data_IF_374499880522
#
_entry.id   IF_374499880522
#
_cell.length_a   1.000
_cell.length_b   1.000
_cell.length_c   1.000
_cell.angle_alpha   90.00
_cell.angle_beta   90.00
_cell.angle_gamma   90.00
#
_symmetry.space_group_name_H-M   'P 1'
#
loop_
_entity.id
_entity.type
_entity.pdbx_description
1 polymer ?
#
# COMPACT_ATOMS: atom_id res chain seq x y z
N UNK A 1 19.64 -17.93 -32.54
CA UNK A 1 19.02 -18.39 -31.23
C UNK A 1 19.63 -19.03 -30.22
N UNK A 2 19.89 -17.88 -29.47
CA UNK A 2 20.41 -18.37 -27.68
C UNK A 2 19.60 -17.66 -26.66
N UNK A 3 18.70 -18.74 -26.47
CA UNK A 3 17.66 -18.65 -25.33
C UNK A 3 18.44 -17.52 -24.15
N UNK A 4 18.62 -16.61 -24.20
CA UNK A 4 18.76 -15.88 -22.46
C UNK A 4 18.09 -16.32 -21.26
N UNK A 5 18.51 -17.45 -20.30
CA UNK A 5 18.20 -17.99 -19.09
C UNK A 5 18.67 -16.44 -18.15
N UNK A 6 16.90 -16.01 -17.96
CA UNK A 6 16.98 -15.46 -17.15
C UNK A 6 16.79 -16.23 -15.28
N UNK A 7 18.13 -16.06 -15.07
CA UNK A 7 18.54 -16.22 -13.65
C UNK A 7 17.46 -16.03 -12.62
N UNK A 8 16.59 -16.61 -11.97
CA UNK A 8 15.89 -16.51 -10.71
C UNK A 8 17.22 -16.10 -9.45
N UNK A 9 17.34 -15.37 -9.28
CA UNK A 9 18.24 -15.21 -8.10
C UNK A 9 17.30 -15.12 -6.99
N UNK A 10 17.08 -16.48 -6.11
CA UNK A 10 16.11 -16.59 -5.00
C UNK A 10 16.91 -15.57 -3.57
N UNK A 11 16.39 -14.33 -3.23
CA UNK A 11 17.41 -13.87 -1.77
C UNK A 11 16.05 -14.82 -0.51
N UNK A 12 16.76 -15.50 0.21
CA UNK A 12 16.20 -16.06 1.18
C UNK A 12 15.91 -14.77 2.43
N UNK A 13 15.17 -14.83 2.43
CA UNK A 13 14.29 -13.82 3.58
C UNK A 13 13.36 -12.48 3.20
N UNK A 14 13.05 -12.02 1.73
CA UNK A 14 12.45 -11.79 1.25
C UNK A 14 10.89 -12.26 0.68
N UNK A 15 9.74 -12.08 1.91
CA UNK A 15 8.59 -12.73 1.36
C UNK A 15 7.83 -11.84 -0.21
N UNK A 16 7.61 -12.62 -0.86
CA UNK A 16 7.50 -12.75 -2.04
C UNK A 16 6.54 -12.07 -2.31
N UNK A 17 5.85 -10.27 -2.53
CA UNK A 17 4.87 -9.72 -2.58
C UNK A 17 4.02 -10.24 -4.09
N UNK A 18 3.24 -11.22 -3.87
CA UNK A 18 2.25 -11.25 -4.77
C UNK A 18 1.26 -10.27 -5.26
N UNK A 19 1.57 -9.78 -6.56
CA UNK A 19 0.96 -8.96 -6.59
C UNK A 19 -0.31 -9.32 -7.79
N UNK A 20 -1.69 -9.11 -7.82
CA UNK A 20 -2.55 -9.30 -8.60
C UNK A 20 -2.42 -8.39 -9.82
N UNK A 21 -2.52 -8.17 -11.53
CA UNK A 21 -2.54 -7.49 -12.14
C UNK A 21 -3.31 -6.37 -12.25
N UNK A 22 -3.72 -5.17 -11.68
CA UNK A 22 -4.62 -4.14 -11.49
C UNK A 22 -4.58 -3.79 -10.60
N UNK A 23 -4.11 -3.85 -9.60
CA UNK A 23 -3.88 -3.47 -8.14
C UNK A 23 -2.30 -2.55 -7.90
N UNK A 24 -2.42 -0.84 -8.19
CA UNK A 24 -1.53 -0.29 -7.66
C UNK A 24 -0.99 -0.62 -6.31
N UNK A 25 0.57 -1.20 -6.62
CA UNK A 25 0.92 -2.07 -5.14
C UNK A 25 1.01 -1.07 -4.02
N UNK A 26 0.34 -0.66 -2.84
CA UNK A 26 0.52 -0.21 -1.96
C UNK A 26 1.04 -0.85 -1.38
N UNK A 27 1.81 -1.43 -1.23
CA UNK A 27 3.01 -2.15 -0.44
C UNK A 27 3.95 -1.32 0.38
N UNK A 28 3.82 -0.97 1.05
CA UNK A 28 4.68 -0.03 2.12
C UNK A 28 4.44 -0.01 3.74
N UNK A 29 5.38 -0.04 4.55
CA UNK A 29 4.93 0.31 5.71
C UNK A 29 3.56 0.86 6.12
N UNK A 30 3.25 0.48 7.44
CA UNK A 30 2.28 1.49 7.45
C UNK A 30 2.46 2.86 7.78
N UNK A 31 3.39 3.58 8.23
CA UNK A 31 4.14 5.11 7.81
C UNK A 31 3.87 4.99 6.23
N UNK A 32 3.98 4.69 4.93
CA UNK A 32 4.01 4.65 3.84
C UNK A 32 3.12 4.68 3.14
N UNK A 33 1.86 3.66 3.41
CA UNK A 33 0.23 3.53 3.54
C UNK A 33 -0.38 5.24 3.64
N UNK A 34 0.11 5.69 5.26
CA UNK A 34 -0.54 6.93 5.64
C UNK A 34 -0.32 8.21 5.07
N UNK A 35 1.12 8.07 4.41
CA UNK A 35 1.77 8.93 3.23
C UNK A 35 1.00 9.47 2.30
N UNK A 36 1.07 8.25 1.84
CA UNK A 36 0.47 8.44 0.35
C UNK A 36 -1.05 8.68 1.13
N UNK A 37 -1.71 8.15 1.74
CA UNK A 37 -3.43 8.72 2.09
C UNK A 37 -3.03 10.19 1.95
N UNK A 38 -1.94 10.54 2.81
CA UNK A 38 -2.11 12.51 3.22
C UNK A 38 -1.21 13.51 2.05
N UNK A 39 -0.91 12.27 1.17
CA UNK A 39 -0.28 12.94 -0.14
C UNK A 39 -1.42 12.82 -1.63
N UNK A 40 -2.55 12.25 -1.52
CA UNK A 40 -3.52 12.18 -2.60
C UNK A 40 -4.89 12.98 -1.52
N UNK A 41 -4.85 12.92 -0.32
CA UNK A 41 -5.50 14.23 0.36
C UNK A 41 -5.36 15.66 -0.08
N UNK A 42 -3.93 15.76 0.24
CA UNK A 42 -2.94 17.36 -0.83
C UNK A 42 -3.51 17.29 -2.13
N UNK A 43 -3.53 16.85 -2.78
CA UNK A 43 -3.41 16.08 -4.39
C UNK A 43 -5.20 16.49 -4.83
N UNK A 44 -6.02 16.55 -4.23
CA UNK A 44 -7.40 16.35 -3.95
C UNK A 44 -7.61 14.82 -4.38
N UNK A 45 -6.97 13.70 -4.62
CA UNK A 45 -7.35 12.58 -4.79
C UNK A 45 -7.94 11.75 -3.74
N UNK A 46 -9.11 12.29 -3.39
CA UNK A 46 -10.08 11.01 -2.34
C UNK A 46 -10.34 9.84 -2.05
N UNK A 47 -10.29 9.46 -3.47
CA UNK A 47 -10.50 8.25 -3.54
C UNK A 47 -9.49 7.33 -3.39
N UNK A 48 -8.29 7.86 -3.64
CA UNK A 48 -6.71 7.53 -3.42
C UNK A 48 -6.39 7.39 -2.02
N UNK A 49 -6.68 8.64 -1.62
CA UNK A 49 -6.34 8.72 0.00
C UNK A 49 -7.01 7.56 0.81
N UNK A 50 -8.14 7.27 0.38
CA UNK A 50 -9.44 6.29 1.04
C UNK A 50 -8.81 5.00 1.18
N UNK A 51 -9.04 4.25 -0.51
CA UNK A 51 -8.04 3.27 -0.75
C UNK A 51 -6.30 3.07 -0.08
N UNK A 52 -5.85 3.68 -0.05
CA UNK A 52 -4.22 3.49 0.79
C UNK A 52 -4.42 3.93 2.38
N UNK A 53 -5.84 4.06 2.69
CA UNK A 53 -5.83 4.31 4.49
C UNK A 53 -6.59 2.57 4.65
N UNK A 54 -7.63 2.15 4.19
CA UNK A 54 -8.20 0.95 4.07
C UNK A 54 -6.90 -0.06 3.92
N UNK A 55 -6.56 0.36 2.80
CA UNK A 55 -5.19 -1.29 2.62
C UNK A 55 -4.21 -0.64 4.37
N UNK A 56 -3.59 0.07 4.97
CA UNK A 56 -3.09 0.70 5.74
C UNK A 56 -3.93 -0.29 7.10
N UNK A 57 -5.20 -0.02 7.37
CA UNK A 57 -5.99 -0.83 8.09
C UNK A 57 -5.81 -2.77 8.05
N UNK A 58 -6.09 -2.80 6.80
CA UNK A 58 -6.70 -4.76 6.49
C UNK A 58 -4.89 -5.06 6.58
N UNK A 59 -3.68 -4.33 6.39
CA UNK A 59 -2.69 -5.57 6.67
C UNK A 59 -1.80 -4.41 7.65
N UNK A 60 -1.93 -3.74 8.61
CA UNK A 60 -1.43 -3.48 10.02
C UNK A 60 -2.42 -3.06 10.73
N UNK A 61 -3.60 -3.81 10.99
CA UNK A 61 -4.57 -3.36 12.22
C UNK A 61 -3.58 -2.91 13.41
N UNK A 62 -2.60 -3.52 13.92
CA UNK A 62 -2.29 -3.54 15.36
C UNK A 62 -1.23 -2.41 15.30
N UNK A 63 -1.07 -1.92 14.00
CA UNK A 63 -0.02 -0.40 14.07
C UNK A 63 -0.72 0.80 14.63
N UNK A 64 -0.23 1.83 15.65
CA UNK A 64 -0.64 2.89 15.92
C UNK A 64 -1.29 3.90 15.10
N UNK A 65 -0.74 4.24 13.76
CA UNK A 65 -1.48 4.57 12.64
C UNK A 65 -2.51 4.32 12.34
N UNK A 66 -2.97 2.91 12.29
CA UNK A 66 -3.95 2.33 11.86
C UNK A 66 -5.31 3.32 12.35
N UNK A 67 -5.80 3.20 13.21
CA UNK A 67 -6.46 4.42 13.80
C UNK A 67 -6.75 5.23 13.17
N UNK A 68 -5.39 6.21 13.15
CA UNK A 68 -5.66 7.78 12.61
C UNK A 68 -5.99 7.49 10.72
N UNK A 69 -5.34 6.75 10.52
CA UNK A 69 -5.89 6.44 9.12
C UNK A 69 -7.09 5.71 8.72
N UNK A 70 -7.88 5.03 9.68
CA UNK A 70 -9.22 4.88 9.54
C UNK A 70 -10.51 5.58 9.84
N UNK A 71 -10.14 6.76 10.93
CA UNK A 71 -10.06 7.75 10.99
C UNK A 71 -10.59 9.45 9.70
N UNK A 72 -9.26 9.33 9.31
CA UNK A 72 -9.43 9.82 8.26
C UNK A 72 -10.40 9.72 6.80
N UNK A 73 -10.12 8.40 6.62
CA UNK A 73 -10.94 7.53 5.42
C UNK A 73 -12.16 7.79 5.52
N UNK A 74 -12.54 8.17 7.17
CA UNK A 74 -14.01 7.53 7.19
C UNK A 74 -14.29 9.67 7.35
N UNK A 75 -13.95 10.76 7.49
CA UNK A 75 -13.79 11.74 7.41
C UNK A 75 -13.77 12.38 6.03
N UNK A 76 -13.35 11.51 5.02
CA UNK A 76 -12.42 12.00 3.18
C UNK A 76 -14.15 11.64 2.73
N UNK A 77 -14.83 10.75 3.44
CA UNK A 77 -16.20 9.79 2.84
C UNK A 77 -17.29 10.86 3.59
N UNK A 78 -17.09 11.78 4.23
CA UNK A 78 -18.53 12.89 4.81
C UNK A 78 -18.42 13.61 3.85
#
# INVERSE_FOLDING_TARGET
PESGVAAVVFQPGKKAEFVAPGEEEISGNAAELFQIGQTAEKEGDIKRAIKADRSLVKRHPKDALAAGALYRAAQLQE
#
